data_IF_956329937127
#
_entry.id   IF_956329937127
#
_cell.length_a   1.000
_cell.length_b   1.000
_cell.length_c   1.000
_cell.angle_alpha   90.00
_cell.angle_beta   90.00
_cell.angle_gamma   90.00
#
_symmetry.space_group_name_H-M   'P 1'
#
loop_
_entity.id
_entity.type
_entity.pdbx_description
1 polymer ?
#
# COMPACT_ATOMS: atom_id res chain seq x y z
N UNK A 1 -2.73 -24.35 9.99
CA UNK A 1 -1.10 -24.38 9.57
C UNK A 1 -0.87 -23.09 8.89
N UNK A 2 -0.10 -21.98 8.98
CA UNK A 2 0.23 -20.93 8.38
C UNK A 2 0.64 -21.59 7.46
N UNK A 3 0.26 -20.74 6.01
CA UNK A 3 0.83 -21.21 4.92
C UNK A 3 2.36 -21.05 4.34
N UNK A 4 2.90 -20.83 5.11
CA UNK A 4 4.33 -20.42 5.04
C UNK A 4 5.73 -20.56 5.82
N UNK A 5 5.28 -21.90 6.57
CA UNK A 5 6.46 -22.30 7.36
C UNK A 5 7.50 -22.77 6.95
N UNK A 6 8.41 -22.16 7.06
CA UNK A 6 9.68 -22.50 6.46
C UNK A 6 10.60 -21.74 4.97
N UNK A 7 9.66 -21.05 4.62
CA UNK A 7 10.16 -20.55 3.16
C UNK A 7 10.93 -19.47 2.94
N UNK A 8 10.58 -18.45 4.57
CA UNK A 8 11.79 -17.04 4.76
C UNK A 8 11.72 -17.38 6.37
N UNK A 9 12.79 -16.82 6.70
CA UNK A 9 13.15 -16.35 7.97
C UNK A 9 11.90 -16.01 8.56
N UNK A 10 11.89 -16.72 9.99
CA UNK A 10 10.36 -16.68 10.67
C UNK A 10 10.80 -14.79 11.23
N UNK A 11 9.99 -13.95 10.58
CA UNK A 11 9.92 -12.58 10.92
C UNK A 11 8.34 -12.49 10.79
N UNK A 12 7.77 -11.87 11.93
CA UNK A 12 6.22 -11.82 12.51
C UNK A 12 5.80 -10.75 11.49
N UNK A 13 4.47 -10.16 11.22
CA UNK A 13 3.73 -9.49 10.57
C UNK A 13 4.49 -7.82 10.95
N UNK A 14 4.81 -7.63 11.76
CA UNK A 14 5.49 -6.16 12.10
C UNK A 14 6.45 -6.00 11.16
N UNK A 15 7.31 -7.30 11.19
CA UNK A 15 8.74 -7.06 10.48
C UNK A 15 8.32 -6.72 9.18
N UNK A 16 8.12 -8.09 8.51
CA UNK A 16 7.33 -7.66 6.98
C UNK A 16 6.70 -6.41 7.26
N UNK A 17 5.39 -5.61 7.55
CA UNK A 17 5.26 -4.36 7.54
C UNK A 17 6.04 -3.13 7.26
N UNK A 18 6.84 -3.21 8.33
CA UNK A 18 8.00 -2.51 8.07
C UNK A 18 9.31 -2.57 7.26
N UNK A 19 9.67 -3.83 6.61
CA UNK A 19 10.49 -4.21 5.33
C UNK A 19 9.48 -3.85 3.90
N UNK A 20 8.01 -3.67 4.04
CA UNK A 20 7.51 -3.79 2.95
C UNK A 20 7.29 -1.81 2.54
N UNK A 21 6.78 -1.47 3.78
CA UNK A 21 7.19 0.04 4.14
C UNK A 21 8.51 0.72 3.23
N UNK A 22 9.67 0.10 3.77
CA UNK A 22 10.94 0.64 3.54
C UNK A 22 11.15 0.89 2.23
N UNK A 23 10.81 -0.70 1.34
CA UNK A 23 10.56 -1.03 0.03
C UNK A 23 9.92 -0.08 -0.67
N UNK A 24 8.35 0.08 -0.44
CA UNK A 24 7.61 0.92 -1.28
C UNK A 24 8.18 2.47 -0.84
N UNK A 25 9.13 3.28 0.30
CA UNK A 25 8.91 4.46 0.58
C UNK A 25 10.29 4.37 -0.69
N UNK A 26 11.18 3.77 -0.87
CA UNK A 26 12.34 3.71 -1.26
C UNK A 26 12.04 3.78 -3.14
N UNK A 27 10.88 2.75 -3.73
CA UNK A 27 10.98 2.23 -4.86
C UNK A 27 9.94 2.95 -5.72
N UNK A 28 9.15 3.60 -5.21
CA UNK A 28 7.69 3.82 -5.59
C UNK A 28 8.09 5.50 -6.49
N UNK A 29 8.60 6.41 -5.58
CA UNK A 29 9.35 7.88 -6.20
C UNK A 29 10.22 7.71 -7.33
N UNK A 30 10.79 6.18 -7.44
CA UNK A 30 11.28 5.77 -8.67
C UNK A 30 10.71 5.21 -9.92
N UNK A 31 9.26 4.98 -9.54
CA UNK A 31 8.57 4.10 -10.72
C UNK A 31 7.68 4.88 -11.70
N UNK A 32 8.23 4.67 -12.87
CA UNK A 32 7.30 5.05 -14.09
C UNK A 32 6.33 4.63 -14.91
N UNK A 33 6.26 3.18 -14.22
CA UNK A 33 4.71 2.25 -14.51
C UNK A 33 3.60 2.87 -13.76
N UNK A 34 2.24 3.57 -14.60
CA UNK A 34 1.16 3.87 -15.06
C UNK A 34 0.16 2.51 -13.77
N UNK A 35 0.39 1.67 -13.47
CA UNK A 35 -0.30 0.88 -12.55
C UNK A 35 0.25 0.96 -11.39
N UNK A 36 1.67 0.81 -11.40
CA UNK A 36 1.89 1.16 -9.90
C UNK A 36 0.87 2.44 -9.35
N UNK A 37 1.13 3.17 -9.99
CA UNK A 37 -0.13 4.46 -9.68
C UNK A 37 -1.40 4.18 -8.95
N UNK A 38 -1.54 3.05 -10.08
CA UNK A 38 -3.56 2.91 -9.67
C UNK A 38 -3.77 2.15 -8.39
N UNK A 39 -2.51 1.14 -8.14
CA UNK A 39 -2.14 0.37 -7.62
C UNK A 39 -2.20 0.84 -6.08
N UNK A 40 -1.32 2.35 -5.92
CA UNK A 40 -1.23 2.95 -4.87
C UNK A 40 -2.05 3.59 -4.44
N UNK A 41 -2.80 4.16 -5.38
CA UNK A 41 -3.79 5.23 -4.65
C UNK A 41 -5.16 4.31 -4.25
N UNK A 42 -4.90 3.17 -4.95
CA UNK A 42 -6.27 2.18 -3.97
C UNK A 42 -5.58 1.32 -2.63
N UNK A 43 -4.45 1.49 -2.85
CA UNK A 43 -4.24 0.72 -1.32
C UNK A 43 -4.00 1.86 -0.35
N UNK A 44 -3.93 3.53 -0.61
CA UNK A 44 -3.84 4.21 0.18
C UNK A 44 -5.55 4.78 0.15
N UNK A 45 -6.04 4.56 -0.71
CA UNK A 45 -7.49 4.72 -0.22
C UNK A 45 -8.08 4.00 0.64
N UNK A 46 -7.69 2.50 0.50
CA UNK A 46 -8.15 1.19 1.52
C UNK A 46 -7.64 1.66 2.52
N UNK A 47 -6.41 1.83 3.38
CA UNK A 47 -5.94 1.80 4.59
C UNK A 47 -6.12 3.08 5.43
N UNK A 48 -6.89 4.22 4.41
CA UNK A 48 -7.43 5.16 4.87
C UNK A 48 -9.39 5.46 5.37
N UNK A 49 -9.88 4.00 4.60
CA UNK A 49 -11.07 4.19 4.75
C UNK A 49 -12.01 4.63 3.67
N UNK A 50 -11.19 5.30 2.74
CA UNK A 50 -11.95 6.59 1.93
C UNK A 50 -12.90 5.70 0.83
N UNK A 51 -13.58 6.53 -0.29
CA UNK A 51 -14.10 6.06 -1.50
C UNK A 51 -13.44 5.52 -2.15
N UNK A 52 -13.66 4.10 -2.90
CA UNK A 52 -12.58 4.00 -4.22
C UNK A 52 -12.79 5.73 -5.17
N UNK A 53 -11.85 5.29 -5.57
CA UNK A 53 -11.43 6.25 -7.27
C UNK A 53 -12.56 6.13 -8.16
N UNK A 54 -12.72 7.56 -8.06
CA UNK A 54 -13.73 7.24 -9.66
C UNK A 54 -13.17 6.82 -10.92
N UNK A 55 -13.97 6.44 -11.95
CA UNK A 55 -13.07 5.46 -13.22
C UNK A 55 -12.18 6.68 -13.77
N UNK A 56 -13.04 7.73 -14.21
CA UNK A 56 -12.11 9.47 -14.92
C UNK A 56 -11.57 9.81 -14.06
N UNK A 57 -11.07 9.58 -13.07
CA UNK A 57 -10.39 10.53 -12.36
C UNK A 57 -8.60 10.38 -11.93
N UNK A 58 -7.67 9.80 -12.74
CA UNK A 58 -6.41 9.65 -12.40
C UNK A 58 -5.66 9.60 -11.02
N UNK A 59 -4.76 8.53 -11.36
CA UNK A 59 -4.23 8.06 -9.93
C UNK A 59 -3.79 9.52 -9.03
N UNK A 60 -3.76 9.57 -7.34
CA UNK A 60 -3.52 10.74 -6.62
C UNK A 60 -4.26 11.83 -6.36
N UNK A 61 -5.33 11.91 -7.59
CA UNK A 61 -5.85 13.23 -7.31
C UNK A 61 -7.28 13.21 -6.47
N UNK A 62 -7.46 14.42 -6.04
CA UNK A 62 -8.10 14.31 -4.52
C UNK A 62 -7.56 13.65 -3.31
N UNK A 63 -6.17 13.12 -3.73
CA UNK A 63 -5.23 12.30 -2.16
C UNK A 63 -4.23 13.23 -1.94
N UNK A 64 -3.71 14.09 -2.91
CA UNK A 64 -2.40 15.12 -2.56
C UNK A 64 -2.67 16.05 -3.32
N UNK A 65 -2.43 17.82 -2.98
CA UNK A 65 -3.06 18.90 -3.69
C UNK A 65 -1.28 19.16 -4.20
N UNK A 66 -1.12 18.50 -5.18
CA UNK A 66 0.12 18.25 -6.48
C UNK A 66 -0.77 17.92 -7.83
N UNK A 67 0.25 18.65 -9.00
CA UNK A 67 -0.49 18.58 -10.47
C UNK A 67 0.59 17.35 -10.87
N UNK A 68 1.24 17.08 -10.67
CA UNK A 68 3.20 16.54 -10.69
C UNK A 68 2.83 15.09 -10.23
N UNK A 69 2.98 14.00 -11.10
CA UNK A 69 3.13 12.80 -10.76
C UNK A 69 4.25 12.44 -9.93
N UNK A 70 5.64 12.80 -10.27
CA UNK A 70 6.58 12.69 -9.50
C UNK A 70 6.64 13.38 -7.74
N UNK A 71 6.08 14.26 -7.44
CA UNK A 71 5.49 14.77 -6.50
C UNK A 71 4.85 13.94 -5.83
N UNK A 72 3.61 13.77 -6.31
CA UNK A 72 2.33 12.57 -5.94
C UNK A 72 2.89 11.32 -5.50
N UNK A 73 3.71 10.42 -6.28
CA UNK A 73 4.42 9.36 -6.00
C UNK A 73 5.20 9.62 -4.93
N UNK A 74 6.01 10.94 -4.49
CA UNK A 74 6.93 10.81 -3.29
C UNK A 74 5.85 11.26 -2.00
N UNK A 75 5.15 11.75 -2.17
CA UNK A 75 3.87 12.10 -0.70
C UNK A 75 3.25 10.49 -0.77
N UNK A 76 2.83 9.64 -1.98
CA UNK A 76 2.26 8.51 -1.63
C UNK A 76 3.33 7.56 -0.78
N UNK A 77 4.45 7.76 -1.19
CA UNK A 77 5.87 6.81 -0.70
C UNK A 77 5.53 7.21 1.09
N UNK A 78 5.59 8.62 1.34
CA UNK A 78 5.79 8.62 2.25
C UNK A 78 4.60 8.32 3.43
N UNK A 79 3.12 8.45 2.93
CA UNK A 79 1.96 7.78 3.58
C UNK A 79 1.96 6.44 3.54
N UNK A 80 2.45 5.99 2.31
CA UNK A 80 2.31 4.32 2.66
C UNK A 80 3.85 4.26 3.47
N UNK A 81 4.95 4.77 3.83
CA UNK A 81 6.03 4.30 4.79
C UNK A 81 5.16 4.59 6.51
N UNK A 82 4.07 5.66 6.62
CA UNK A 82 3.32 6.25 7.69
C UNK A 82 2.10 4.91 7.84
N UNK A 83 1.39 4.47 7.16
CA UNK A 83 0.00 3.68 7.25
C UNK A 83 0.66 1.93 7.66
N UNK A 84 1.32 1.77 6.44
CA UNK A 84 1.75 -0.06 6.41
C UNK A 84 2.24 -0.36 7.74
N UNK A 85 3.18 0.25 8.75
CA UNK A 85 3.33 -0.68 10.20
C UNK A 85 2.32 -0.14 10.95
N UNK A 86 1.70 0.32 10.81
CA UNK A 86 -0.05 0.58 11.41
C UNK A 86 -1.39 -0.27 11.07
N UNK A 87 -0.78 -1.23 10.39
CA UNK A 87 -2.01 -2.05 10.36
C UNK A 87 -1.82 -3.18 11.10
N UNK A 88 -3.07 -2.81 11.67
CA UNK A 88 -3.51 -4.10 12.77
C UNK A 88 -4.21 -4.94 12.36
N UNK A 89 -5.09 -5.00 11.18
CA UNK A 89 -6.15 -5.80 10.90
C UNK A 89 -5.49 -7.34 10.35
N UNK A 90 -5.41 -8.12 10.74
CA UNK A 90 -4.50 -9.32 10.31
C UNK A 90 -5.62 -10.21 9.53
N UNK A 91 -6.34 -9.81 9.54
CA UNK A 91 -7.44 -10.25 8.46
C UNK A 91 -8.37 -10.09 7.54
N UNK A 92 -8.30 -10.13 6.03
CA UNK A 92 -9.36 -9.49 5.23
C UNK A 92 -10.86 -10.32 5.55
N UNK A 93 -11.88 -9.73 5.49
CA UNK A 93 -13.28 -10.52 5.73
C UNK A 93 -13.12 -11.65 4.88
N UNK A 94 -12.75 -11.79 3.44
CA UNK A 94 -12.84 -12.75 2.29
C UNK A 94 -11.53 -13.33 2.64
N UNK A 95 -10.90 -13.71 3.47
CA UNK A 95 -9.91 -14.68 4.01
C UNK A 95 -10.34 -15.45 4.71
N UNK A 96 -11.50 -16.26 3.66
CA UNK A 96 -12.52 -17.21 4.36
C UNK A 96 -12.35 -18.21 5.39
N UNK A 97 -12.79 -18.28 6.41
CA UNK A 97 -13.01 -19.28 6.95
C UNK A 97 -13.99 -20.38 6.64
N UNK A 98 -13.10 -20.88 5.40
CA UNK A 98 -13.59 -22.43 5.24
C UNK A 98 -13.81 -23.74 5.90
N UNK A 99 -14.60 -23.50 6.46
CA UNK A 99 -14.61 -25.17 7.25
C UNK A 99 -13.54 -25.33 8.56
#
# INVERSE_FOLDING_TARGET
>A
RPPYSGLFPPADLPSWRTQAATVITRQLPRSDNPVIDQITDSLIRSLRHLPERPDQRAPYEGLFPTANLPQARQQAAQVLGTLIPDITDDIHPLDGHGR
#
